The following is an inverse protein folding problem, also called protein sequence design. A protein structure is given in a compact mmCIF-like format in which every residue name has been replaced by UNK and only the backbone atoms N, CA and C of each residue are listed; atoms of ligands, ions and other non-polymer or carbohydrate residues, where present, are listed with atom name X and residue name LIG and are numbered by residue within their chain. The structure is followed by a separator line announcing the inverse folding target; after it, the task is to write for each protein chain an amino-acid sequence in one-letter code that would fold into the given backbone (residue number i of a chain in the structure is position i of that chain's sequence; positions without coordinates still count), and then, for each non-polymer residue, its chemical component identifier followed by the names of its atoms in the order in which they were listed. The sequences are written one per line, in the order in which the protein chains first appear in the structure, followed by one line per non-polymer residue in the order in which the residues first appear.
data_IF_755649125075
#
_entry.id   IF_755649125075
#
_cell.length_a   1.000
_cell.length_b   1.000
_cell.length_c   1.000
_cell.angle_alpha   90.00
_cell.angle_beta   90.00
_cell.angle_gamma   90.00
#
_symmetry.space_group_name_H-M   'P 1'
#
loop_
_entity.id
_entity.type
_entity.pdbx_description
1 polymer ?
#
# COMPACT_ATOMS: atom_id res chain seq x y z
N UNK A 1 -7.22 31.07 -10.52
CA UNK A 1 -7.53 29.65 -9.61
C UNK A 1 -8.36 28.77 -9.65
N UNK A 2 -7.88 27.97 -10.59
CA UNK A 2 -8.70 26.85 -10.90
C UNK A 2 -9.52 25.55 -9.62
N UNK A 3 -10.61 25.64 -9.79
CA UNK A 3 -11.63 24.46 -9.07
C UNK A 3 -11.08 23.07 -9.82
N UNK A 4 -10.46 21.94 -9.22
CA UNK A 4 -10.52 21.06 -9.45
C UNK A 4 -9.67 20.19 -8.27
N UNK A 5 -10.30 18.64 -8.24
CA UNK A 5 -9.85 17.82 -7.62
C UNK A 5 -7.91 17.65 -7.46
N UNK A 6 -7.80 16.66 -6.33
CA UNK A 6 -6.10 16.36 -6.14
C UNK A 6 -6.23 14.72 -6.44
N UNK A 7 -4.41 14.85 -6.94
CA UNK A 7 -4.41 13.36 -7.16
C UNK A 7 -4.02 12.34 -5.97
N UNK A 8 -4.41 11.12 -6.59
CA UNK A 8 -4.14 10.15 -5.04
C UNK A 8 -2.47 10.12 -5.02
N UNK A 9 -2.19 9.56 -3.73
CA UNK A 9 -0.80 9.54 -3.44
C UNK A 9 -0.28 7.96 -3.73
N UNK A 10 0.96 8.14 -4.39
CA UNK A 10 1.13 6.62 -4.61
C UNK A 10 2.20 5.97 -3.77
N UNK A 11 2.61 4.51 -3.70
CA UNK A 11 4.01 4.05 -2.86
C UNK A 11 3.93 3.01 -3.44
N UNK A 12 3.25 2.22 -3.41
CA UNK A 12 3.78 0.67 -3.85
C UNK A 12 3.06 0.30 -5.36
N UNK A 13 2.05 1.08 -5.32
CA UNK A 13 1.18 1.55 -6.87
C UNK A 13 1.58 2.69 -6.83
N UNK A 14 1.09 3.61 -8.18
CA UNK A 14 1.02 4.71 -8.54
C UNK A 14 -0.43 5.56 -8.27
N UNK A 15 -0.58 6.72 -7.62
CA UNK A 15 -1.65 6.95 -7.27
C UNK A 15 -2.38 7.39 -8.71
N UNK A 16 -3.97 7.51 -8.60
CA UNK A 16 -4.84 7.83 -9.36
C UNK A 16 -4.67 9.53 -9.69
N UNK A 17 -4.76 9.77 -10.91
CA UNK A 17 -5.17 11.65 -11.80
C UNK A 17 -6.08 12.08 -10.93
N UNK A 18 -6.19 13.19 -10.98
CA UNK A 18 -7.49 13.96 -10.72
C UNK A 18 -8.06 14.62 -11.98
N UNK A 19 -9.37 15.16 -11.39
CA UNK A 19 -10.27 16.09 -13.05
C UNK A 19 -9.37 16.50 -13.52
N UNK A 20 -8.61 17.37 -12.47
CA UNK A 20 -8.13 18.40 -13.12
C UNK A 20 -6.41 18.83 -13.62
N UNK A 21 -6.08 17.69 -13.40
CA UNK A 21 -4.78 17.42 -13.57
C UNK A 21 -4.28 16.06 -13.65
N UNK A 22 -3.28 15.51 -14.76
CA UNK A 22 -2.39 14.14 -14.84
C UNK A 22 -1.63 13.85 -13.99
N UNK A 23 -1.01 14.79 -13.10
CA UNK A 23 0.00 14.71 -11.96
C UNK A 23 -0.51 13.01 -10.92
N UNK A 24 -0.06 12.27 -10.95
CA UNK A 24 -0.15 11.00 -10.07
C UNK A 24 1.22 11.17 -8.48
N UNK A 25 0.70 10.73 -7.64
CA UNK A 25 1.62 10.13 -7.01
C UNK A 25 2.61 9.15 -6.97
N UNK A 26 3.97 9.27 -7.33
CA UNK A 26 4.79 7.95 -7.72
C UNK A 26 4.62 7.10 -7.04
N UNK A 27 5.94 5.87 -7.61
CA UNK A 27 6.18 5.12 -6.47
C UNK A 27 7.38 5.11 -5.69
N UNK A 28 7.74 4.69 -4.59
CA UNK A 28 8.85 5.00 -3.93
C UNK A 28 9.11 3.61 -2.97
N UNK A 29 10.47 3.51 -2.52
CA UNK A 29 10.71 1.85 -1.42
C UNK A 29 11.18 0.76 -2.19
N UNK A 30 11.62 -0.10 -1.79
CA UNK A 30 11.43 -1.17 -2.03
C UNK A 30 10.28 -1.92 -2.04
N UNK A 31 10.63 -3.11 -3.29
CA UNK A 31 9.53 -3.82 -3.10
C UNK A 31 9.89 -5.18 -2.21
N UNK A 32 11.11 -5.11 -1.98
CA UNK A 32 11.42 -6.46 -1.34
C UNK A 32 11.92 -6.23 0.17
N UNK A 33 12.44 -5.35 0.97
CA UNK A 33 12.33 -4.65 1.94
C UNK A 33 11.91 -3.43 2.12
N UNK A 34 10.34 -3.16 2.33
CA UNK A 34 9.77 -1.74 2.41
C UNK A 34 9.47 -1.56 3.84
N UNK A 35 9.98 -0.15 3.83
CA UNK A 35 9.84 0.13 5.28
C UNK A 35 9.60 1.77 5.49
N UNK A 36 8.93 2.23 4.00
CA UNK A 36 8.71 3.20 4.07
C UNK A 36 6.79 3.42 4.37
N UNK A 37 6.17 4.43 5.04
CA UNK A 37 5.22 4.56 5.02
C UNK A 37 4.43 5.39 4.20
N UNK A 38 3.34 5.14 4.04
CA UNK A 38 2.92 5.58 2.70
C UNK A 38 2.26 6.90 2.90
N UNK A 39 2.27 7.40 1.47
CA UNK A 39 1.77 9.15 1.73
C UNK A 39 0.37 9.74 1.73
N UNK A 40 -0.01 10.93 2.54
CA UNK A 40 -0.98 11.47 2.05
C UNK A 40 -1.28 11.99 0.91
N UNK A 41 -3.26 11.65 0.36
CA UNK A 41 -3.20 12.40 -0.77
C UNK A 41 -3.14 13.54 -0.99
N UNK A 42 -3.45 14.41 -2.16
CA UNK A 42 -3.46 15.77 -2.60
C UNK A 42 -4.67 16.48 -2.23
N UNK A 43 -4.33 17.39 -1.33
CA UNK A 43 -5.17 18.36 -0.81
C UNK A 43 -5.30 19.92 -1.64
N UNK A 44 -6.75 20.30 -1.47
CA UNK A 44 -6.77 21.59 -1.92
C UNK A 44 -7.57 22.45 -1.02
N UNK A 45 -8.09 23.67 -1.21
CA UNK A 45 -9.13 25.03 -0.71
C UNK A 45 -10.47 24.27 -0.33
N UNK A 46 -10.58 23.79 0.73
CA UNK A 46 -11.60 23.01 1.91
C UNK A 46 -11.82 21.66 1.84
N UNK A 47 -10.76 20.36 0.52
CA UNK A 47 -10.65 19.06 0.51
C UNK A 47 -9.76 18.83 1.12
N UNK A 48 -9.74 17.75 2.09
CA UNK A 48 -8.51 16.94 2.99
C UNK A 48 -8.44 15.59 1.94
N UNK A 49 -7.24 15.24 1.22
CA UNK A 49 -6.60 14.26 1.40
C UNK A 49 -6.79 13.22 2.33
N UNK A 50 -6.52 11.66 1.76
CA UNK A 50 -6.50 10.86 2.63
C UNK A 50 -4.85 10.68 3.35
N UNK A 51 -5.00 10.14 4.86
CA UNK A 51 -3.45 9.66 5.42
C UNK A 51 -3.17 8.13 4.19
N UNK A 52 -1.65 8.58 4.57
CA UNK A 52 -0.80 7.15 4.02
C UNK A 52 -1.05 6.13 4.84
N UNK A 53 -0.99 5.27 4.52
CA UNK A 53 -0.61 3.86 5.35
C UNK A 53 0.54 4.17 6.29
N UNK A 54 0.21 3.27 7.54
CA UNK A 54 2.09 2.93 7.90
C UNK A 54 3.01 1.87 7.93
N UNK A 55 4.53 2.25 8.56
CA UNK A 55 5.27 1.21 8.23
C UNK A 55 5.55 -0.35 9.14
N UNK A 56 4.93 -1.66 8.58
CA UNK A 56 5.06 -2.61 10.08
C UNK A 56 6.37 -3.26 9.39
N UNK A 57 7.20 -3.39 10.74
CA UNK A 57 8.13 -4.51 10.33
C UNK A 57 8.02 -5.74 11.55
N UNK A 58 7.87 -6.61 10.89
CA UNK A 58 8.17 -7.98 12.44
C UNK A 58 8.87 -8.65 12.08
N UNK A 59 9.88 -8.78 12.36
CA UNK A 59 10.87 -9.76 12.95
C UNK A 59 10.88 -10.93 13.71
N UNK A 60 11.00 -12.41 13.23
CA UNK A 60 10.79 -12.86 14.34
C UNK A 60 11.44 -14.09 13.89
N UNK A 61 12.14 -15.00 14.91
CA UNK A 61 13.37 -16.05 14.38
C UNK A 61 12.82 -16.73 13.95
N UNK A 62 11.27 -17.75 14.67
CA UNK A 62 10.68 -19.02 14.51
C UNK A 62 9.78 -18.69 13.67
N UNK A 63 8.49 -17.96 14.29
CA UNK A 63 7.38 -17.93 13.24
C UNK A 63 6.72 -16.66 13.67
N UNK A 64 5.58 -16.62 12.47
CA UNK A 64 4.78 -15.97 12.29
C UNK A 64 3.34 -16.22 12.17
N UNK A 65 2.31 -16.20 12.86
CA UNK A 65 0.93 -16.84 12.76
C UNK A 65 -0.19 -15.47 12.61
N UNK A 66 -0.51 -15.25 11.30
CA UNK A 66 -1.12 -14.13 11.39
C UNK A 66 -2.55 -15.11 11.04
N UNK A 67 -3.63 -14.66 11.98
CA UNK A 67 -5.24 -14.73 12.55
C UNK A 67 -5.95 -14.43 12.18
N UNK A 68 -5.44 -12.65 12.98
CA UNK A 68 -5.69 -11.55 12.76
C UNK A 68 -5.79 -10.57 11.48
N UNK A 69 -5.77 -9.46 11.76
CA UNK A 69 -5.51 -8.19 10.63
C UNK A 69 -4.40 -7.30 11.03
N UNK A 70 -3.69 -7.46 10.19
CA UNK A 70 -2.15 -6.42 9.78
C UNK A 70 -2.72 -5.08 8.91
N UNK A 71 -3.32 -3.97 9.28
CA UNK A 71 -3.19 -3.10 8.33
C UNK A 71 -2.42 -2.16 8.00
N UNK A 72 -2.06 -1.66 6.79
CA UNK A 72 -0.88 -0.31 6.61
C UNK A 72 -1.61 0.25 5.26
N UNK A 73 -3.19 0.06 5.34
CA UNK A 73 -3.58 0.93 4.38
C UNK A 73 -3.79 1.88 4.65
N UNK A 74 -3.56 2.60 3.28
CA UNK A 74 -3.98 4.39 3.32
C UNK A 74 -5.56 4.69 3.46
N UNK A 75 -5.74 6.01 4.08
CA UNK A 75 -7.71 6.12 4.31
C UNK A 75 -7.72 6.66 3.28
N UNK A 76 -9.25 6.69 3.11
CA UNK A 76 -10.04 7.70 2.40
C UNK A 76 -9.76 8.74 2.29
N UNK A 77 -10.01 9.95 1.44
CA UNK A 77 -10.04 11.65 1.89
C UNK A 77 -11.06 11.71 3.37
N UNK A 78 -10.40 12.77 3.70
CA UNK A 78 -11.04 12.46 5.69
C UNK A 78 -11.61 13.85 5.60
N UNK A 79 -12.28 14.03 4.83
CA UNK A 79 -14.14 15.29 4.69
C UNK A 79 -13.32 16.47 3.84
N UNK A 80 -14.00 17.42 4.02
CA UNK A 80 -14.27 18.78 3.52
C UNK A 80 -14.99 18.85 2.03
N UNK A 81 -14.67 19.18 0.66
CA UNK A 81 -15.45 19.21 -0.50
C UNK A 81 -14.79 18.00 -1.09
N UNK A 82 -15.55 17.57 -1.81
CA UNK A 82 -15.34 16.24 -2.70
C UNK A 82 -14.44 16.27 -3.54
N UNK A 83 -13.47 16.63 -3.77
CA UNK A 83 -11.99 16.90 -4.18
C UNK A 83 -10.73 16.39 -3.41
N UNK A 84 -10.16 16.23 -2.29
CA UNK A 84 -9.69 15.47 -1.80
C UNK A 84 -8.75 14.03 -2.16
N UNK A 85 -7.53 13.93 -2.79
CA UNK A 85 -6.95 12.38 -3.26
C UNK A 85 -6.99 11.09 -2.12
N UNK A 86 -7.13 10.26 -2.61
CA UNK A 86 -6.94 9.06 -1.32
C UNK A 86 -5.31 9.16 -0.74
N UNK A 87 -5.25 8.17 0.15
CA UNK A 87 -4.00 8.06 0.75
C UNK A 87 -3.40 6.87 0.54
N UNK A 88 -1.60 6.62 -0.17
CA UNK A 88 -1.21 5.35 -0.54
C UNK A 88 -1.32 4.31 0.55
N UNK A 89 -1.05 3.31 0.09
CA UNK A 89 -1.34 2.16 1.09
C UNK A 89 0.46 2.23 2.10
N UNK A 90 0.94 1.55 3.05
CA UNK A 90 1.78 1.92 3.43
C UNK A 90 2.92 0.51 3.21
N UNK A 91 3.74 0.41 4.21
CA UNK A 91 4.57 -0.94 4.01
C UNK A 91 4.08 -2.14 4.75
N UNK A 92 4.16 -3.50 4.54
CA UNK A 92 4.34 -4.46 5.46
C UNK A 92 5.04 -5.44 5.38
N UNK A 93 6.42 -5.33 6.13
CA UNK A 93 7.41 -6.65 6.17
C UNK A 93 7.26 -7.29 7.19
N UNK A 94 7.51 -8.26 6.91
CA UNK A 94 7.24 -9.64 7.70
C UNK A 94 8.89 -10.88 7.23
N UNK A 95 9.79 -11.00 8.69
CA UNK A 95 10.98 -11.84 8.21
C UNK A 95 10.50 -13.07 9.30
N UNK A 96 10.60 -14.12 9.04
CA UNK A 96 10.37 -15.13 9.86
C UNK A 96 10.91 -16.78 9.32
N UNK A 97 11.17 -17.58 10.15
CA UNK A 97 11.41 -19.27 9.65
C UNK A 97 10.59 -19.47 8.69
N UNK A 98 8.93 -19.66 9.64
CA UNK A 98 7.66 -20.24 9.04
C UNK A 98 6.66 -19.12 9.28
N UNK A 99 5.85 -19.31 8.23
CA UNK A 99 4.80 -18.21 8.00
C UNK A 99 3.64 -18.93 7.59
N UNK A 100 2.33 -18.53 8.62
CA UNK A 100 1.63 -19.45 8.98
C UNK A 100 -0.04 -18.47 8.84
N UNK A 101 -0.99 -19.29 9.26
CA UNK A 101 -2.51 -18.72 9.36
C UNK A 101 -3.27 -18.22 8.21
N UNK A 102 -4.93 -18.14 8.83
CA UNK A 102 -5.17 -17.58 7.93
C UNK A 102 -5.88 -16.29 7.67
N UNK A 103 -5.56 -15.10 8.53
CA UNK A 103 -5.44 -13.32 8.91
C UNK A 103 -5.64 -12.74 7.78
N UNK A 104 -5.28 -11.72 7.61
CA UNK A 104 -5.11 -10.66 6.67
C UNK A 104 -4.15 -9.98 6.68
N UNK A 105 -2.97 -9.63 5.95
CA UNK A 105 -2.24 -8.33 5.83
C UNK A 105 -2.44 -7.89 4.52
N UNK A 106 -2.90 -6.03 4.97
CA UNK A 106 -3.29 -5.13 4.18
C UNK A 106 -2.62 -4.19 3.99
N UNK A 107 -2.28 -3.46 2.70
CA UNK A 107 -1.84 -2.09 2.59
C UNK A 107 -2.16 -1.75 1.47
N UNK A 108 -3.41 -1.10 1.38
CA UNK A 108 -4.41 -0.87 0.26
C UNK A 108 -4.30 0.11 0.08
N UNK A 109 -4.39 0.88 -1.01
CA UNK A 109 -4.70 2.43 -1.23
C UNK A 109 -6.02 2.57 -0.79
N UNK A 110 -6.66 3.62 -0.43
CA UNK A 110 -7.40 4.63 0.13
C UNK A 110 -8.27 5.33 -1.19
N UNK A 111 -9.82 5.50 -1.26
CA UNK A 111 -10.46 6.47 -2.18
C UNK A 111 -10.35 7.72 -1.80
N UNK A 112 -10.28 8.37 -3.38
CA UNK A 112 -10.52 9.56 -3.59
C UNK A 112 -11.71 9.55 -3.63
N UNK A 113 -12.40 11.21 -3.48
CA UNK A 113 -13.80 11.64 -3.58
C UNK A 113 -13.97 12.73 -4.62
N UNK A 114 -14.87 12.57 -5.07
CA UNK A 114 -15.23 13.65 -6.59
C UNK A 114 -14.61 13.73 -7.21
N UNK A 115 -14.02 14.72 -7.79
CA UNK A 115 -12.83 14.55 -8.62
C UNK A 115 -11.42 14.14 -8.35
N UNK A 116 -11.34 14.10 -6.85
CA UNK A 116 -9.72 13.10 -6.30
C UNK A 116 -9.71 11.80 -6.85
N UNK A 117 -8.42 11.71 -7.26
CA UNK A 117 -7.67 10.45 -7.40
C UNK A 117 -7.68 9.58 -6.34
N UNK A 118 -7.99 7.98 -6.36
CA UNK A 118 -7.48 6.79 -5.78
C UNK A 118 -5.88 6.32 -5.00
N UNK A 119 -5.90 6.17 -4.36
CA UNK A 119 -4.62 6.37 -3.88
C UNK A 119 -4.07 5.12 -4.41
N UNK A 120 -2.71 4.72 -4.58
CA UNK A 120 -1.97 3.66 -5.05
C UNK A 120 -1.69 2.55 -4.10
N UNK A 121 -1.77 1.64 -4.17
CA UNK A 121 -1.64 0.21 -3.31
C UNK A 121 -0.34 -0.21 -2.57
N UNK A 122 0.04 -0.19 -1.25
CA UNK A 122 1.13 -0.13 -0.73
C UNK A 122 2.42 -1.55 -0.96
N UNK A 123 2.93 -1.59 -0.11
CA UNK A 123 4.00 -2.81 -0.57
C UNK A 123 4.25 -4.07 0.78
N UNK A 124 4.12 -4.96 0.08
CA UNK A 124 4.08 -6.29 1.31
C UNK A 124 5.14 -7.37 1.14
N UNK A 125 5.79 -7.48 2.11
CA UNK A 125 7.24 -8.72 1.75
C UNK A 125 7.30 -9.59 2.88
N UNK A 126 7.43 -10.66 2.33
CA UNK A 126 7.68 -11.49 3.35
C UNK A 126 8.74 -12.42 2.75
N UNK A 127 9.41 -12.72 3.96
CA UNK A 127 11.19 -13.29 3.71
C UNK A 127 10.99 -14.70 4.92
N UNK A 128 10.44 -15.76 4.13
CA UNK A 128 10.78 -16.83 5.09
C UNK A 128 11.12 -18.37 4.43
N UNK A 129 11.24 -19.37 5.33
CA UNK A 129 11.98 -20.55 5.07
C UNK A 129 10.72 -21.57 5.19
N UNK A 130 9.68 -21.18 5.63
CA UNK A 130 8.10 -22.27 5.07
C UNK A 130 6.99 -21.04 5.38
N UNK A 131 6.15 -21.69 3.98
CA UNK A 131 4.91 -20.68 3.81
C UNK A 131 4.29 -21.43 3.93
N UNK A 132 3.14 -21.50 4.86
CA UNK A 132 2.04 -22.43 4.88
C UNK A 132 0.99 -21.41 5.33
N UNK A 133 1.19 -20.21 5.02
CA UNK A 133 -0.21 -19.55 5.38
C UNK A 133 -1.19 -19.23 3.80
N UNK A 134 -2.53 -19.57 4.56
CA UNK A 134 -3.59 -19.78 3.84
C UNK A 134 -4.55 -18.50 3.63
N UNK A 135 -3.63 -17.22 3.90
CA UNK A 135 -4.48 -16.22 4.41
C UNK A 135 -4.65 -15.30 3.51
N UNK A 136 -5.03 -13.93 3.18
CA UNK A 136 -5.25 -12.83 2.19
C UNK A 136 -3.91 -11.59 2.53
N UNK A 137 -3.32 -11.88 1.25
CA UNK A 137 -1.89 -10.61 1.69
C UNK A 137 -2.79 -9.38 0.25
N UNK A 138 -2.90 -7.96 0.91
CA UNK A 138 -3.78 -7.52 -0.22
C UNK A 138 -3.19 -5.94 -0.50
N UNK A 139 -3.09 -5.81 -1.38
CA UNK A 139 -2.10 -4.34 -1.98
C UNK A 139 -3.19 -3.14 -2.92
N UNK A 140 -4.48 -3.51 -2.89
CA UNK A 140 -5.48 -3.01 -3.58
C UNK A 140 -5.56 -1.74 -4.12
N UNK A 141 -5.73 -0.93 -5.56
CA UNK A 141 -5.78 0.27 -5.59
C UNK A 141 -6.93 1.25 -4.76
N UNK A 142 -6.79 1.87 -4.27
CA UNK A 142 -8.12 3.11 -3.78
C UNK A 142 -8.72 3.18 -5.13
N UNK A 143 -10.06 3.61 -5.01
CA UNK A 143 -10.81 4.13 -6.30
C UNK A 143 -10.95 5.76 -6.68
N UNK A 144 -11.67 6.01 -7.58
CA UNK A 144 -11.88 6.92 -7.98
C UNK A 144 -13.23 7.50 -7.33
N UNK A 145 -13.38 8.72 -7.01
CA UNK A 145 -14.53 9.54 -6.64
C UNK A 145 -15.37 9.68 -7.78
N UNK A 146 -15.51 10.25 -9.07
CA UNK A 146 -16.48 10.59 -9.95
C UNK A 146 -16.18 9.96 -11.07
N UNK A 147 -16.14 8.59 -11.41
CA UNK A 147 -16.05 8.21 -12.96
C UNK A 147 -14.45 7.15 -12.60
N UNK A 148 -14.97 6.23 -13.74
CA UNK A 148 -13.80 5.11 -13.47
C UNK A 148 -12.06 5.10 -13.93
N UNK A 149 -11.56 6.44 -14.20
CA UNK A 149 -10.33 7.26 -15.07
C UNK A 149 -9.53 7.48 -13.97
N UNK A 150 -9.89 7.13 -12.95
CA UNK A 150 -9.45 7.79 -11.30
C UNK A 150 -8.71 6.83 -10.36
N UNK A 151 -8.32 5.87 -10.50
CA UNK A 151 -8.18 4.70 -9.77
C UNK A 151 -6.55 4.51 -9.79
N UNK A 152 -6.04 4.47 -8.47
CA UNK A 152 -4.71 4.33 -8.23
C UNK A 152 -4.39 3.14 -8.87
N UNK A 153 -3.21 2.32 -8.97
CA UNK A 153 -2.21 1.14 -9.48
C UNK A 153 -2.10 0.37 -8.02
N UNK A 154 -2.50 -0.90 -8.27
CA UNK A 154 -1.94 -1.39 -7.18
C UNK A 154 -0.98 -1.76 -7.03
N UNK A 155 -0.25 -2.02 -5.44
CA UNK A 155 0.70 -2.56 -4.86
C UNK A 155 1.74 -3.63 -5.13
N UNK A 156 2.86 -3.97 -4.12
CA UNK A 156 3.42 -5.16 -4.77
C UNK A 156 3.84 -6.13 -3.58
N UNK A 157 3.32 -7.20 -4.06
CA UNK A 157 3.57 -8.48 -3.11
C UNK A 157 5.02 -8.90 -3.03
N UNK A 158 5.72 -9.04 -2.47
CA UNK A 158 7.26 -9.57 -2.69
C UNK A 158 6.65 -11.07 -1.29
N UNK A 159 7.42 -12.19 -1.97
CA UNK A 159 7.43 -13.70 -1.65
C UNK A 159 9.01 -14.36 -1.44
N UNK A 160 10.06 -13.54 -0.49
CA UNK A 160 11.55 -13.96 -0.62
C UNK A 160 11.47 -15.84 0.02
N UNK A 161 12.02 -16.15 -0.52
CA UNK A 161 12.94 -17.32 0.50
C UNK A 161 14.03 -17.01 1.18
N UNK A 162 14.04 -17.61 2.61
CA UNK A 162 14.91 -17.59 3.16
C UNK A 162 15.42 -18.99 3.18
N UNK A 163 16.70 -19.29 3.10
CA UNK A 163 17.64 -20.61 3.60
C UNK A 163 17.77 -20.85 5.26
N UNK A 164 17.44 -22.08 5.23
CA UNK A 164 18.15 -22.97 6.75
C UNK A 164 19.82 -22.61 6.29
N UNK A 165 20.06 -22.24 7.85
CA UNK A 165 21.16 -22.12 8.29
C UNK A 165 21.96 -23.43 7.66
N UNK A 166 23.49 -23.02 6.66
CA UNK A 166 24.24 -24.06 6.16
C UNK A 166 23.83 -24.10 4.38
N UNK A 167 23.03 -23.59 4.17
CA UNK A 167 23.05 -23.10 2.62
C UNK A 167 24.09 -22.31 2.05
N UNK A 168 24.82 -22.40 0.96
CA UNK A 168 25.78 -22.32 0.13
C UNK A 168 25.57 -21.73 -1.19
N UNK A 169 25.18 -20.59 -1.82
CA UNK A 169 25.49 -20.75 -3.24
C UNK A 169 26.40 -20.09 -3.87
N UNK A 170 27.00 -21.22 -5.10
CA UNK A 170 28.11 -20.98 -6.15
C UNK A 170 27.59 -20.35 -7.04
N UNK A 171 27.08 -18.65 -7.04
CA UNK A 171 27.17 -18.49 -8.70
C UNK A 171 27.95 -18.24 -9.57
N UNK A 172 28.40 -18.64 -10.80
CA UNK A 172 29.20 -18.47 -11.67
C UNK A 172 28.65 -17.07 -12.35
#
# INVERSE_FOLDING_TARGET
MGYGGSPGAGHGGRGGRSWSTDARGATYGSSNAPVNPGSGGGSNLGGYGGHGGGAIWIHAARQVALNGLISASGSNNSGGNNRGGGGSGGSIYIHCSRFEGSGIARADGGSGLGEGGGGGGGRIAVWRIRDIFAGMLSVTNGTAGWGETYYGEPGTIFRGQLFPGGTVFVAR
#
